data_IF_048589484106
#
_entry.id   IF_048589484106
#
_cell.length_a   1.000
_cell.length_b   1.000
_cell.length_c   1.000
_cell.angle_alpha   90.00
_cell.angle_beta   90.00
_cell.angle_gamma   90.00
#
_symmetry.space_group_name_H-M   'P 1'
#
loop_
_entity.id
_entity.type
_entity.pdbx_description
1 polymer ?
#
# COMPACT_ATOMS: atom_id res chain seq x y z
N UNK A 1 1.89 -12.73 -23.35
CA UNK A 1 2.96 -13.18 -23.93
C UNK A 1 2.52 -14.57 -24.56
N UNK A 2 3.61 -15.09 -25.98
CA UNK A 2 3.58 -16.38 -26.31
C UNK A 2 2.50 -17.18 -26.11
N UNK A 3 1.36 -16.10 -26.91
CA UNK A 3 0.05 -16.54 -27.79
C UNK A 3 -1.22 -16.72 -26.30
N UNK A 4 -0.23 -16.61 -24.93
CA UNK A 4 -1.47 -16.48 -23.67
C UNK A 4 -1.48 -15.05 -23.23
N UNK A 5 -2.74 -14.82 -22.70
CA UNK A 5 -2.76 -13.18 -21.91
C UNK A 5 -2.06 -13.63 -21.16
N UNK A 6 -1.23 -12.21 -20.27
CA UNK A 6 -0.59 -12.53 -18.79
C UNK A 6 -1.29 -12.67 -17.44
N UNK A 7 -2.50 -13.05 -17.58
CA UNK A 7 -3.47 -13.57 -16.15
C UNK A 7 -3.25 -14.53 -16.60
N UNK A 8 -2.98 -15.27 -17.44
CA UNK A 8 -2.61 -16.90 -17.44
C UNK A 8 -1.27 -17.91 -17.49
N UNK A 9 -0.59 -16.41 -16.77
CA UNK A 9 0.69 -17.06 -16.29
C UNK A 9 0.86 -17.11 -15.14
N UNK A 10 0.91 -18.71 -14.16
CA UNK A 10 0.79 -18.44 -12.74
C UNK A 10 1.27 -17.42 -11.78
N UNK A 11 2.77 -17.06 -12.23
CA UNK A 11 3.53 -15.96 -11.90
C UNK A 11 2.83 -14.58 -11.77
N UNK A 12 1.81 -14.01 -13.01
CA UNK A 12 1.20 -13.32 -12.74
C UNK A 12 0.18 -13.31 -11.62
N UNK A 13 -0.30 -14.48 -11.56
CA UNK A 13 -1.66 -14.73 -10.89
C UNK A 13 -1.16 -14.75 -9.27
N UNK A 14 -0.14 -15.10 -9.02
CA UNK A 14 0.50 -15.15 -7.84
C UNK A 14 0.61 -13.09 -7.32
N UNK A 15 1.42 -12.90 -7.69
CA UNK A 15 1.40 -11.67 -7.56
C UNK A 15 -0.07 -10.58 -7.76
N UNK A 16 -0.56 -10.47 -8.26
CA UNK A 16 -2.12 -10.05 -8.38
C UNK A 16 -2.91 -10.86 -7.19
N UNK A 17 -2.97 -12.07 -6.70
CA UNK A 17 -3.26 -12.42 -5.40
C UNK A 17 -2.71 -11.55 -4.36
N UNK A 18 -1.39 -11.85 -4.02
CA UNK A 18 -0.49 -10.71 -3.53
C UNK A 18 -0.88 -9.45 -2.90
N UNK A 19 -0.91 -8.51 -3.93
CA UNK A 19 -1.61 -7.32 -3.95
C UNK A 19 -2.99 -7.40 -3.37
N UNK A 20 -3.55 -8.38 -4.02
CA UNK A 20 -5.16 -8.23 -3.29
C UNK A 20 -5.24 -8.53 -1.71
N UNK A 21 -4.38 -9.22 -1.67
CA UNK A 21 -4.29 -10.11 0.10
C UNK A 21 -4.22 -8.96 1.04
N UNK A 22 -2.75 -8.28 0.40
CA UNK A 22 -2.39 -6.62 0.89
C UNK A 22 -2.98 -5.61 1.09
N UNK A 23 -4.04 -5.19 0.11
CA UNK A 23 -5.31 -4.46 -0.48
C UNK A 23 -6.22 -4.69 0.69
N UNK A 24 -6.76 -5.96 0.92
CA UNK A 24 -7.33 -6.44 2.23
C UNK A 24 -7.38 -6.50 2.97
N UNK A 25 -6.30 -6.92 3.57
CA UNK A 25 -5.70 -6.47 4.91
C UNK A 25 -5.83 -5.22 5.29
N UNK A 26 -5.23 -4.41 4.52
CA UNK A 26 -4.86 -3.00 5.03
C UNK A 26 -6.26 -2.44 5.08
N UNK A 27 -6.96 -2.40 4.16
CA UNK A 27 -8.83 -1.96 3.98
C UNK A 27 -8.95 -2.38 5.78
N UNK A 28 -9.42 -4.01 5.68
CA UNK A 28 -9.99 -4.14 7.16
C UNK A 28 -9.46 -3.55 8.15
N UNK A 29 -8.40 -3.37 8.42
CA UNK A 29 -7.39 -2.44 9.57
C UNK A 29 -7.87 -1.31 9.19
N UNK A 30 -7.76 -0.70 8.58
CA UNK A 30 -8.70 0.68 8.21
C UNK A 30 -9.70 1.20 8.04
N UNK A 31 -10.60 0.15 8.02
CA UNK A 31 -11.77 0.04 8.68
C UNK A 31 -12.14 -0.13 10.35
N UNK A 32 -11.76 -0.81 10.74
CA UNK A 32 -12.09 -1.21 11.81
C UNK A 32 -10.95 0.05 13.14
N UNK A 33 -10.08 0.52 12.68
CA UNK A 33 -9.90 2.07 13.27
C UNK A 33 -10.68 3.20 12.86
N UNK A 34 -10.77 3.48 11.71
CA UNK A 34 -12.45 3.88 10.83
C UNK A 34 -13.32 3.65 12.51
N UNK A 35 -13.77 2.80 12.67
CA UNK A 35 -14.84 2.62 13.55
C UNK A 35 -14.61 2.69 14.93
N UNK A 36 -13.39 2.12 15.43
CA UNK A 36 -12.54 2.63 16.62
C UNK A 36 -13.13 4.13 16.75
N UNK A 37 -12.04 4.92 15.97
CA UNK A 37 -12.84 6.36 16.09
C UNK A 37 -13.79 6.96 16.26
N UNK A 38 -14.85 6.65 15.19
CA UNK A 38 -16.40 7.05 15.25
C UNK A 38 -16.39 6.59 16.87
N UNK A 39 -16.20 5.91 17.32
CA UNK A 39 -16.95 5.35 19.02
C UNK A 39 -15.93 6.06 19.95
N UNK A 40 -15.28 6.88 19.23
CA UNK A 40 -15.10 7.84 20.40
C UNK A 40 -13.01 7.46 21.39
N UNK A 41 -12.75 6.14 20.82
CA UNK A 41 -11.30 5.93 20.90
C UNK A 41 -10.66 6.68 20.08
N UNK A 42 -9.47 6.52 20.55
CA UNK A 42 -7.92 7.35 20.20
C UNK A 42 -6.94 6.37 20.13
N UNK A 43 -6.93 5.69 19.33
CA UNK A 43 -6.10 4.15 19.11
C UNK A 43 -4.69 4.95 18.35
N UNK A 44 -4.34 6.12 18.61
CA UNK A 44 -2.93 6.54 18.01
C UNK A 44 -1.77 5.82 17.57
N UNK A 45 -1.35 5.11 18.52
CA UNK A 45 -0.67 4.28 18.04
C UNK A 45 -0.77 3.35 17.14
N UNK A 46 -2.10 2.81 16.79
CA UNK A 46 -2.65 1.68 15.22
C UNK A 46 -2.81 2.79 14.63
N UNK A 47 -3.02 3.89 14.61
CA UNK A 47 -3.00 5.00 13.06
C UNK A 47 -1.97 5.46 12.53
N UNK A 48 -0.78 5.51 13.60
CA UNK A 48 0.34 5.24 12.71
C UNK A 48 0.83 4.00 11.84
N UNK A 49 0.64 2.76 12.94
CA UNK A 49 1.39 1.74 12.28
C UNK A 49 0.42 0.98 10.87
N UNK A 50 -0.98 2.13 11.14
CA UNK A 50 -1.75 1.55 9.90
C UNK A 50 -1.68 2.60 8.58
N UNK A 51 -1.03 3.76 8.78
CA UNK A 51 -0.31 4.79 7.72
C UNK A 51 1.14 3.97 7.52
N UNK A 52 1.75 3.91 8.03
CA UNK A 52 2.70 3.01 7.99
C UNK A 52 2.78 1.50 6.98
N UNK A 53 1.60 0.85 7.25
CA UNK A 53 1.25 -0.26 6.56
C UNK A 53 0.37 0.03 5.25
N UNK A 54 -0.28 1.19 5.41
CA UNK A 54 -0.64 1.79 3.95
C UNK A 54 0.24 2.36 2.54
N UNK A 55 1.09 2.62 3.14
CA UNK A 55 2.25 3.27 2.16
C UNK A 55 2.89 2.04 1.77
N UNK A 56 3.29 1.24 2.35
CA UNK A 56 4.30 -0.06 2.01
C UNK A 56 2.97 -0.85 1.27
N UNK A 57 1.74 -0.79 2.00
CA UNK A 57 0.97 -1.62 0.75
C UNK A 57 0.98 -1.51 -0.70
N UNK A 58 0.86 0.22 -0.84
CA UNK A 58 0.93 1.01 -1.84
C UNK A 58 2.30 0.90 -2.95
N UNK A 59 3.38 0.99 -2.24
CA UNK A 59 4.59 1.00 -2.95
C UNK A 59 4.99 -0.47 -3.54
N UNK A 60 4.38 -1.78 -2.78
CA UNK A 60 4.39 -3.02 -3.19
C UNK A 60 3.64 -2.70 -4.55
N UNK A 61 2.39 -2.61 -4.12
CA UNK A 61 1.55 -2.54 -5.67
C UNK A 61 1.57 -2.20 -6.80
N UNK A 62 2.38 -0.66 -6.45
CA UNK A 62 2.65 0.10 -7.65
C UNK A 62 4.18 -0.66 -8.29
N UNK A 63 4.74 -1.24 -7.57
CA UNK A 63 5.98 -2.12 -7.83
C UNK A 63 5.90 -3.24 -8.58
N UNK A 64 4.73 -4.00 -8.58
CA UNK A 64 4.39 -5.40 -9.11
C UNK A 64 3.33 -4.72 -10.73
N UNK A 65 2.66 -3.97 -9.71
CA UNK A 65 1.98 -3.20 -10.99
C UNK A 65 2.88 -2.92 -12.42
N UNK A 66 4.11 -2.29 -12.23
CA UNK A 66 5.38 -1.65 -13.29
C UNK A 66 5.83 -2.95 -13.55
N UNK A 67 5.91 -3.90 -12.64
CA UNK A 67 6.66 -5.35 -13.60
C UNK A 67 5.64 -6.34 -14.28
N UNK A 68 4.20 -6.16 -13.73
CA UNK A 68 3.30 -6.56 -14.91
C UNK A 68 3.11 -6.35 -16.31
N UNK A 69 3.15 -4.64 -16.65
CA UNK A 69 3.13 -3.91 -17.29
C UNK A 69 4.46 -3.88 -18.32
N UNK A 70 5.48 -3.96 -17.84
CA UNK A 70 6.92 -3.96 -18.23
C UNK A 70 6.85 -2.80 -18.73
N UNK A 71 7.71 -2.66 -19.93
CA UNK A 71 7.79 -1.54 -20.83
C UNK A 71 6.73 -0.61 -20.35
N UNK A 72 5.38 -0.71 -20.75
CA UNK A 72 4.39 0.36 -21.04
C UNK A 72 3.88 0.61 -19.15
N UNK A 73 4.77 0.29 -18.43
CA UNK A 73 4.38 1.23 -17.16
C UNK A 73 5.63 2.04 -16.93
N UNK A 74 6.22 2.65 -18.51
CA UNK A 74 6.97 3.89 -18.29
C UNK A 74 6.55 4.78 -19.24
N UNK A 75 5.75 4.64 -19.72
CA UNK A 75 4.85 5.89 -20.92
C UNK A 75 4.34 6.47 -20.05
N UNK A 76 4.12 7.52 -20.70
CA UNK A 76 3.64 8.86 -19.37
C UNK A 76 2.19 9.00 -19.98
N UNK A 77 1.45 8.95 -19.00
CA UNK A 77 -0.17 8.63 -19.14
C UNK A 77 -0.54 7.50 -18.65
N UNK A 78 0.14 6.62 -18.42
CA UNK A 78 0.23 4.99 -17.70
C UNK A 78 -0.65 5.42 -16.11
N UNK A 79 -1.47 4.97 -16.14
CA UNK A 79 -1.74 5.03 -14.33
C UNK A 79 -0.87 4.76 -13.95
N UNK A 80 0.01 3.75 -13.78
CA UNK A 80 0.80 2.92 -13.05
C UNK A 80 2.18 3.84 -12.95
N UNK A 81 2.66 4.57 -14.15
CA UNK A 81 4.11 5.51 -14.60
C UNK A 81 3.46 6.32 -12.77
N UNK A 82 2.23 7.33 -13.16
CA UNK A 82 1.71 8.26 -12.21
C UNK A 82 2.17 7.69 -10.81
N UNK A 83 1.04 6.77 -10.46
CA UNK A 83 1.51 6.17 -9.25
C UNK A 83 2.52 5.63 -8.28
N UNK A 84 3.26 5.06 -9.56
CA UNK A 84 4.75 4.92 -9.08
C UNK A 84 5.14 6.36 -8.53
N UNK A 85 5.33 7.24 -9.52
CA UNK A 85 6.15 8.39 -8.95
C UNK A 85 5.13 8.93 -7.26
N UNK A 86 4.18 8.90 -7.41
CA UNK A 86 3.46 9.37 -6.04
C UNK A 86 3.27 8.53 -4.91
N UNK A 87 3.71 7.26 -5.26
CA UNK A 87 3.70 6.19 -4.10
C UNK A 87 4.77 7.16 -2.89
N UNK A 88 5.97 8.03 -3.19
CA UNK A 88 6.73 8.70 -2.31
C UNK A 88 6.48 9.75 -1.70
N UNK A 89 5.82 10.63 -2.52
CA UNK A 89 5.04 11.87 -1.37
C UNK A 89 3.62 11.51 -0.67
N UNK A 90 3.69 10.02 -1.10
CA UNK A 90 2.15 9.10 0.30
C UNK A 90 3.11 9.15 1.43
N UNK A 91 3.91 8.59 1.30
CA UNK A 91 4.74 7.75 2.10
C UNK A 91 5.40 9.11 3.45
N UNK A 92 5.81 10.02 3.07
CA UNK A 92 5.99 11.51 3.44
C UNK A 92 5.22 12.35 3.98
N UNK A 93 4.03 12.41 3.43
CA UNK A 93 3.26 13.45 3.72
C UNK A 93 2.54 12.71 4.84
N UNK A 94 1.99 13.97 5.99
CA UNK A 94 1.34 13.77 7.14
C UNK A 94 1.79 13.27 8.13
N UNK A 95 3.38 12.99 8.03
CA UNK A 95 4.55 12.12 8.78
C UNK A 95 4.78 11.02 8.14
N UNK A 96 6.18 10.82 8.00
CA UNK A 96 7.11 9.86 7.68
C UNK A 96 6.72 8.77 8.15
N UNK A 97 7.38 7.36 7.29
CA UNK A 97 7.21 6.25 7.62
C UNK A 97 8.12 6.27 9.36
N UNK A 98 9.24 6.42 8.88
CA UNK A 98 10.00 6.61 10.61
C UNK A 98 9.83 7.56 11.77
N UNK A 99 9.01 9.19 11.46
CA UNK A 99 8.06 9.49 12.36
C UNK A 99 6.92 8.80 12.87
N UNK A 100 5.90 8.29 11.82
CA UNK A 100 4.87 7.40 12.18
C UNK A 100 5.26 6.50 13.09
N UNK A 101 6.49 5.66 12.87
CA UNK A 101 6.75 4.42 13.60
C UNK A 101 7.53 4.93 14.94
N UNK A 102 8.52 5.97 15.37
CA UNK A 102 8.18 6.67 16.40
C UNK A 102 7.47 7.30 17.20
N UNK A 103 6.16 8.32 16.42
CA UNK A 103 4.95 8.25 17.45
C UNK A 103 4.48 6.99 17.82
N UNK A 104 4.13 5.48 16.88
CA UNK A 104 3.25 4.41 17.29
C UNK A 104 4.49 3.80 18.60
N UNK A 105 5.93 4.08 18.63
CA UNK A 105 6.49 3.14 19.66
C UNK A 105 5.92 4.10 21.70
N UNK A 106 6.34 5.89 21.30
CA UNK A 106 5.96 6.35 22.25
C UNK A 106 4.73 5.90 22.70
N UNK A 107 3.56 5.77 22.04
CA UNK A 107 2.38 5.49 22.17
C UNK A 107 1.78 4.21 23.06
N UNK A 108 2.90 2.96 22.56
CA UNK A 108 2.88 1.56 23.04
C UNK A 108 4.05 1.65 24.32
N UNK A 109 4.68 2.54 24.72
CA UNK A 109 5.84 2.75 25.75
C UNK A 109 7.09 1.97 25.31
N UNK A 110 6.96 1.93 24.55
CA UNK A 110 8.92 0.74 23.57
C UNK A 110 9.81 1.30 22.78
#
# INVERSE_FOLDING_TARGET
>A
TFGARLSESQVIRHKLVDMDRRINATRAWMEQLAYRVDQGDKPIAQLAECKVQASLTMEFCAREASQILGGASYLRGNPVERIYREVRVNAIGGGSEEIMRDLAARQLGI
#
